data_IF_462917870906
#
_entry.id   IF_462917870906
#
_cell.length_a   1.000
_cell.length_b   1.000
_cell.length_c   1.000
_cell.angle_alpha   90.00
_cell.angle_beta   90.00
_cell.angle_gamma   90.00
#
_symmetry.space_group_name_H-M   'P 1'
#
loop_
_entity.id
_entity.type
_entity.pdbx_description
1 polymer ?
#
# COMPACT_ATOMS: atom_id res chain seq x y z
N UNK A 1 -7.55 -25.00 3.27
CA UNK A 1 -8.33 -24.42 4.50
C UNK A 1 -6.98 -24.05 4.62
N UNK A 2 -7.22 -22.78 5.54
CA UNK A 2 -5.84 -21.69 6.10
C UNK A 2 -6.33 -21.70 7.53
N UNK A 3 -5.42 -22.68 8.48
CA UNK A 3 -5.62 -22.63 9.89
C UNK A 3 -5.04 -21.08 10.37
N UNK A 4 -6.04 -20.31 11.05
CA UNK A 4 -5.20 -19.07 11.59
C UNK A 4 -5.04 -19.90 13.40
N UNK A 5 -3.84 -19.37 13.53
CA UNK A 5 -3.14 -19.66 14.50
C UNK A 5 -2.54 -18.06 15.30
N UNK A 6 -3.47 -18.09 16.83
CA UNK A 6 -3.17 -16.71 17.24
C UNK A 6 -1.45 -16.52 17.88
N UNK A 7 -0.77 -15.50 17.48
CA UNK A 7 0.64 -15.45 17.74
C UNK A 7 0.29 -14.43 19.21
N UNK A 8 1.42 -14.62 20.37
CA UNK A 8 1.59 -14.12 21.48
C UNK A 8 1.81 -12.58 21.40
N UNK A 9 1.63 -11.43 22.26
CA UNK A 9 2.04 -9.88 21.81
C UNK A 9 3.16 -9.81 21.77
N UNK A 10 4.35 -10.60 22.46
CA UNK A 10 5.74 -10.18 21.96
C UNK A 10 6.40 -10.63 20.98
N UNK A 11 5.76 -11.62 19.48
CA UNK A 11 5.96 -12.01 18.30
C UNK A 11 5.11 -11.04 17.66
N UNK A 12 4.51 -10.56 17.91
CA UNK A 12 3.44 -9.86 17.18
C UNK A 12 4.28 -8.32 16.81
N UNK A 13 5.12 -8.08 18.11
CA UNK A 13 5.22 -6.70 18.33
C UNK A 13 7.06 -6.70 17.55
N UNK A 14 7.53 -7.69 17.85
CA UNK A 14 8.77 -7.70 16.59
C UNK A 14 8.65 -8.07 15.48
N UNK A 15 7.20 -8.53 14.99
CA UNK A 15 6.59 -8.44 13.53
C UNK A 15 6.31 -7.22 13.57
N UNK A 16 5.73 -6.47 13.75
CA UNK A 16 5.40 -4.87 13.48
C UNK A 16 6.73 -4.27 13.69
N UNK A 17 7.23 -4.33 14.39
CA UNK A 17 9.24 -3.66 14.52
C UNK A 17 9.68 -3.98 12.65
N UNK A 18 9.97 -5.33 12.38
CA UNK A 18 10.45 -5.68 11.28
C UNK A 18 9.51 -5.47 9.87
N UNK A 19 8.30 -5.64 10.18
CA UNK A 19 7.68 -4.58 8.95
C UNK A 19 7.88 -3.13 8.84
N UNK A 20 7.63 -2.70 9.71
CA UNK A 20 7.99 -1.03 9.63
C UNK A 20 9.34 -0.54 9.17
N UNK A 21 10.53 -1.62 9.60
CA UNK A 21 11.43 -1.71 8.91
C UNK A 21 11.64 -1.59 6.99
N UNK A 22 10.88 -2.36 7.02
CA UNK A 22 10.36 -2.74 5.26
C UNK A 22 9.16 -1.50 5.19
N UNK A 23 8.88 -0.45 5.48
CA UNK A 23 7.90 0.38 5.62
C UNK A 23 6.23 -0.06 4.89
N UNK A 24 6.60 -1.63 5.62
CA UNK A 24 5.00 -2.34 5.49
C UNK A 24 4.46 -1.84 6.96
N UNK A 25 3.48 -0.82 6.47
CA UNK A 25 2.56 -0.14 7.89
C UNK A 25 1.38 -0.50 7.65
N UNK A 26 0.56 -1.99 6.69
CA UNK A 26 -0.50 -1.87 6.44
C UNK A 26 -1.12 -2.99 7.41
N UNK A 27 -2.47 -3.27 8.11
CA UNK A 27 -2.97 -3.39 8.88
C UNK A 27 -2.92 -5.07 8.80
N UNK A 28 -2.85 -5.50 7.82
CA UNK A 28 -3.27 -6.92 7.26
C UNK A 28 -1.88 -7.27 6.56
N UNK A 29 -1.05 -8.09 7.04
CA UNK A 29 0.29 -8.64 6.22
C UNK A 29 -0.01 -10.25 5.69
N UNK A 30 0.04 -10.36 4.89
CA UNK A 30 0.50 -12.00 3.87
C UNK A 30 1.83 -12.44 3.51
N UNK A 31 2.38 -13.59 4.42
CA UNK A 31 4.11 -13.71 3.95
C UNK A 31 4.00 -14.91 3.66
N UNK A 32 4.22 -15.17 2.84
CA UNK A 32 4.62 -16.45 2.44
C UNK A 32 5.98 -16.76 2.27
N UNK A 33 6.13 -17.88 3.22
CA UNK A 33 7.86 -18.09 2.97
C UNK A 33 8.16 -19.10 2.14
N UNK A 34 7.13 -20.01 1.20
CA UNK A 34 7.31 -20.76 -0.15
C UNK A 34 8.39 -19.94 -0.78
N UNK A 35 7.80 -18.68 -1.16
CA UNK A 35 7.99 -17.76 -2.25
C UNK A 35 8.63 -16.67 -1.30
N UNK A 36 8.99 -16.77 -0.84
CA UNK A 36 9.27 -15.56 0.39
C UNK A 36 9.00 -14.01 -0.07
N UNK A 37 7.60 -14.08 -0.36
CA UNK A 37 7.21 -12.64 -0.74
C UNK A 37 6.54 -12.02 0.25
N UNK A 38 6.37 -10.82 0.72
CA UNK A 38 5.41 -10.16 1.40
C UNK A 38 4.40 -9.34 0.88
N UNK A 39 2.83 -9.64 0.71
CA UNK A 39 1.95 -8.89 0.05
C UNK A 39 1.45 -7.86 1.22
N UNK A 40 1.12 -6.71 1.37
CA UNK A 40 0.00 -5.79 1.96
C UNK A 40 -1.28 -5.41 1.54
N UNK A 41 -1.95 -5.98 2.39
CA UNK A 41 -3.63 -5.09 2.05
C UNK A 41 -3.83 -4.35 2.77
N UNK A 42 -3.46 -2.87 1.85
CA UNK A 42 -3.78 -1.26 2.27
C UNK A 42 -4.97 -1.16 1.92
N UNK A 43 -5.70 -1.01 3.32
CA UNK A 43 -6.61 -0.53 3.08
C UNK A 43 -7.35 0.64 1.98
N UNK A 44 -6.40 1.52 1.27
CA UNK A 44 -6.88 2.75 0.67
C UNK A 44 -5.46 2.46 -0.19
N UNK A 45 -5.59 1.33 -2.07
CA UNK A 45 -5.01 2.22 -2.99
C UNK A 45 -5.50 3.34 -3.10
N UNK A 46 -4.84 3.88 -3.92
CA UNK A 46 -5.49 5.14 -4.20
C UNK A 46 -6.33 5.34 -5.46
N UNK A 47 -6.21 4.26 -5.85
CA UNK A 47 -7.43 4.05 -7.18
C UNK A 47 -8.81 3.96 -6.19
N UNK A 48 -9.20 3.39 -5.26
CA UNK A 48 -10.26 3.10 -4.31
C UNK A 48 -10.67 4.27 -3.54
N UNK A 49 -9.61 5.63 -3.58
CA UNK A 49 -10.37 6.90 -3.30
C UNK A 49 -11.04 7.91 -4.64
N UNK A 50 -10.06 7.44 -5.77
CA UNK A 50 -9.95 8.00 -6.73
C UNK A 50 -11.48 7.68 -7.47
N UNK A 51 -11.92 6.53 -7.17
CA UNK A 51 -13.11 5.26 -7.43
C UNK A 51 -14.55 5.44 -6.50
N UNK A 52 -13.94 5.94 -5.34
CA UNK A 52 -15.01 6.09 -4.44
C UNK A 52 -15.72 7.69 -4.42
N UNK A 53 -14.57 8.64 -4.71
CA UNK A 53 -14.67 9.61 -5.27
C UNK A 53 -15.44 10.41 -6.33
N UNK A 54 -15.93 9.15 -7.44
CA UNK A 54 -16.51 9.39 -8.51
C UNK A 54 -16.42 10.48 -9.39
N UNK A 55 -15.23 11.36 -9.50
CA UNK A 55 -15.15 12.14 -10.16
C UNK A 55 -14.11 12.26 -11.40
N UNK A 56 -13.08 11.31 -11.13
CA UNK A 56 -12.50 11.09 -12.46
C UNK A 56 -12.30 9.54 -13.02
N UNK A 57 -12.40 9.49 -14.03
CA UNK A 57 -12.33 7.83 -15.06
C UNK A 57 -10.75 7.83 -14.94
N UNK A 58 -10.29 6.26 -15.21
CA UNK A 58 -9.03 6.33 -14.78
C UNK A 58 -8.08 6.99 -16.13
N UNK A 59 -8.54 7.31 -17.10
CA UNK A 59 -8.19 7.93 -18.32
C UNK A 59 -7.53 9.61 -17.63
N UNK A 60 -8.66 9.87 -16.87
CA UNK A 60 -8.37 11.44 -16.45
C UNK A 60 -7.55 11.58 -15.36
N UNK A 61 -7.56 10.69 -14.44
CA UNK A 61 -6.44 10.25 -13.64
C UNK A 61 -4.90 10.88 -13.84
N UNK A 62 -5.13 9.47 -14.72
CA UNK A 62 -3.38 9.63 -15.95
C UNK A 62 -3.21 11.10 -16.66
N UNK A 63 -3.90 11.98 -17.28
CA UNK A 63 -4.14 13.51 -17.34
C UNK A 63 -3.76 14.41 -16.15
N UNK A 64 -4.36 13.87 -15.45
CA UNK A 64 -4.36 15.04 -14.04
C UNK A 64 -2.47 14.66 -13.46
N UNK A 65 -2.06 13.10 -13.45
CA UNK A 65 -1.18 12.86 -13.33
C UNK A 65 -0.06 13.46 -13.64
N UNK A 66 0.27 13.58 -15.10
CA UNK A 66 0.83 13.87 -15.84
C UNK A 66 1.22 15.46 -15.60
N UNK A 67 0.10 16.52 -15.72
CA UNK A 67 -0.13 17.76 -15.46
C UNK A 67 0.79 18.13 -14.46
N UNK A 68 0.31 17.63 -13.31
CA UNK A 68 0.95 17.75 -11.54
C UNK A 68 2.36 17.44 -12.34
N UNK A 69 2.96 16.03 -12.82
CA UNK A 69 4.26 16.39 -13.12
C UNK A 69 5.10 17.20 -13.75
N UNK A 70 4.39 17.34 -14.77
CA UNK A 70 4.66 18.83 -15.90
C UNK A 70 4.81 20.23 -14.53
N UNK A 71 3.78 20.20 -13.95
CA UNK A 71 3.89 21.66 -13.47
C UNK A 71 5.02 21.43 -12.06
N UNK A 72 5.69 20.65 -11.57
CA UNK A 72 6.43 19.89 -10.70
C UNK A 72 7.69 19.98 -11.15
N UNK A 73 8.06 19.60 -12.50
CA UNK A 73 8.79 19.84 -13.28
C UNK A 73 9.65 21.70 -13.97
N UNK A 74 8.49 22.23 -13.89
CA UNK A 74 8.61 23.22 -14.26
C UNK A 74 9.00 24.55 -13.31
N UNK A 75 8.02 24.00 -12.23
CA UNK A 75 9.24 25.20 -10.92
C UNK A 75 10.81 24.77 -10.42
N UNK A 76 11.20 24.06 -11.29
CA UNK A 76 12.32 24.59 -10.92
C UNK A 76 13.25 24.99 -12.49
N UNK A 77 13.22 25.34 -12.98
CA UNK A 77 13.85 26.64 -13.76
C UNK A 77 13.32 27.75 -14.01
#
# INVERSE_FOLDING_TARGET
MSISKKLDHETVNQLRTIFSKLNLDSRKITVNLYNETVESEDEYAVDDILESAGILTPEEAKQLEETVRQMRESDWN
#
